data_IF_850839792035
#
_entry.id   IF_850839792035
#
_cell.length_a   1.000
_cell.length_b   1.000
_cell.length_c   1.000
_cell.angle_alpha   90.00
_cell.angle_beta   90.00
_cell.angle_gamma   90.00
#
_symmetry.space_group_name_H-M   'P 1'
#
loop_
_entity.id
_entity.type
_entity.pdbx_description
1 polymer ?
#
# COMPACT_ATOMS: atom_id res chain seq x y z
N UNK A 1 12.75 -42.42 -24.69
CA UNK A 1 11.59 -42.55 -24.20
C UNK A 1 11.18 -41.50 -26.16
N UNK A 2 10.35 -41.69 -26.23
CA UNK A 2 10.10 -41.73 -27.75
C UNK A 2 8.75 -40.12 -27.26
N UNK A 3 8.71 -39.00 -27.83
CA UNK A 3 7.70 -38.16 -27.82
C UNK A 3 6.08 -38.62 -27.68
N UNK A 4 5.73 -38.51 -27.18
CA UNK A 4 3.83 -38.52 -27.35
C UNK A 4 3.68 -37.60 -28.06
N UNK A 5 3.33 -37.72 -29.36
CA UNK A 5 2.61 -37.11 -30.57
C UNK A 5 1.17 -37.27 -30.57
N UNK A 6 0.45 -35.60 -29.97
CA UNK A 6 -0.86 -35.89 -29.86
C UNK A 6 -1.97 -35.49 -31.74
N UNK A 7 -3.01 -36.03 -31.57
CA UNK A 7 -3.27 -36.24 -33.10
C UNK A 7 -3.68 -34.89 -33.61
N UNK A 8 -3.34 -34.20 -33.10
CA UNK A 8 -3.16 -32.38 -33.75
C UNK A 8 -2.03 -31.76 -34.21
N UNK A 9 -0.44 -32.65 -34.13
CA UNK A 9 0.21 -32.09 -34.83
C UNK A 9 1.09 -30.84 -33.79
N UNK A 10 0.38 -30.46 -32.80
CA UNK A 10 1.01 -29.81 -31.91
C UNK A 10 2.12 -30.21 -30.40
N UNK A 11 3.34 -30.08 -30.66
CA UNK A 11 3.89 -30.43 -29.56
C UNK A 11 3.64 -30.08 -28.24
N UNK A 12 2.79 -31.05 -27.44
CA UNK A 12 2.98 -30.49 -26.36
C UNK A 12 3.89 -30.30 -25.79
N UNK A 13 3.77 -29.20 -24.42
CA UNK A 13 5.36 -29.15 -23.74
C UNK A 13 5.57 -30.00 -23.15
N UNK A 14 6.49 -30.27 -22.49
CA UNK A 14 7.23 -31.60 -21.81
C UNK A 14 6.51 -31.45 -20.35
N UNK A 15 6.07 -32.11 -19.79
CA UNK A 15 5.28 -31.93 -18.00
C UNK A 15 6.24 -31.48 -17.23
N UNK A 16 8.06 -31.67 -17.44
CA UNK A 16 9.17 -30.99 -16.79
C UNK A 16 9.15 -29.79 -17.15
N UNK A 17 8.83 -29.15 -18.24
CA UNK A 17 9.15 -27.61 -18.67
C UNK A 17 7.98 -26.93 -17.85
N UNK A 18 6.72 -27.51 -18.03
CA UNK A 18 5.45 -26.45 -17.49
C UNK A 18 5.98 -26.78 -15.73
N UNK A 19 6.30 -27.69 -15.01
CA UNK A 19 6.71 -27.72 -13.76
C UNK A 19 7.69 -26.60 -13.20
N UNK A 20 8.61 -26.89 -14.08
CA UNK A 20 10.14 -25.76 -14.34
C UNK A 20 9.56 -23.95 -14.40
N UNK A 21 8.44 -24.06 -15.28
CA UNK A 21 7.70 -22.32 -16.18
C UNK A 21 7.20 -22.27 -14.79
N UNK A 22 6.31 -22.91 -13.99
CA UNK A 22 5.24 -22.69 -12.70
C UNK A 22 6.28 -22.10 -11.74
N UNK A 23 7.26 -23.24 -11.50
CA UNK A 23 7.99 -22.77 -10.19
C UNK A 23 8.87 -21.33 -10.32
N UNK A 24 9.39 -20.79 -11.35
CA UNK A 24 10.14 -20.01 -12.25
C UNK A 24 9.35 -18.59 -11.74
N UNK A 25 7.48 -18.86 -12.28
CA UNK A 25 6.85 -17.49 -12.04
C UNK A 25 6.29 -17.72 -10.62
N UNK A 26 6.32 -18.97 -9.72
CA UNK A 26 5.89 -18.95 -8.28
C UNK A 26 7.08 -17.39 -7.65
N UNK A 27 8.62 -17.89 -8.14
CA UNK A 27 9.59 -17.38 -7.74
C UNK A 27 9.79 -15.99 -7.88
N UNK A 28 9.41 -15.64 -9.00
CA UNK A 28 9.27 -14.24 -9.45
C UNK A 28 8.48 -13.66 -9.02
N UNK A 29 7.27 -14.09 -8.50
CA UNK A 29 5.57 -13.47 -7.99
C UNK A 29 6.11 -13.06 -6.53
N UNK A 30 6.78 -14.44 -5.98
CA UNK A 30 7.61 -13.88 -4.63
C UNK A 30 8.26 -12.66 -4.34
N UNK A 31 9.80 -12.87 -5.43
CA UNK A 31 10.41 -11.72 -5.14
C UNK A 31 9.70 -10.37 -5.37
N UNK A 32 8.92 -10.11 -6.23
CA UNK A 32 8.46 -8.91 -6.47
C UNK A 32 7.53 -8.61 -5.19
N UNK A 33 6.83 -9.33 -5.16
CA UNK A 33 6.32 -9.23 -3.73
C UNK A 33 6.93 -8.60 -2.78
N UNK A 34 7.93 -9.37 -2.50
CA UNK A 34 9.49 -9.28 -1.06
C UNK A 34 10.01 -7.71 -1.28
N UNK A 35 10.05 -7.13 -2.23
CA UNK A 35 10.23 -6.21 -2.91
C UNK A 35 9.64 -4.95 -2.67
N UNK A 36 8.23 -5.03 -3.22
CA UNK A 36 7.69 -4.55 -2.84
C UNK A 36 7.18 -3.88 -1.49
N UNK A 37 7.22 -4.96 -0.27
CA UNK A 37 6.95 -5.14 0.95
C UNK A 37 7.95 -4.21 1.61
N UNK A 38 9.72 -4.18 1.06
CA UNK A 38 10.94 -3.96 1.42
C UNK A 38 10.51 -2.34 0.79
N UNK A 39 10.11 -1.83 -0.44
CA UNK A 39 9.99 -0.38 -0.70
C UNK A 39 8.54 0.27 -0.02
N UNK A 40 7.67 -0.28 0.40
CA UNK A 40 6.70 0.60 1.27
C UNK A 40 7.04 0.21 2.77
N UNK A 41 8.03 -0.49 2.99
CA UNK A 41 8.76 -0.27 4.48
C UNK A 41 9.68 0.49 4.49
N UNK A 42 10.30 1.64 3.60
CA UNK A 42 10.87 2.69 3.40
C UNK A 42 10.50 3.85 3.55
N UNK A 43 9.38 4.19 3.99
CA UNK A 43 8.34 4.88 4.73
C UNK A 43 8.82 5.88 5.40
N UNK A 44 9.12 5.21 6.70
CA UNK A 44 9.87 6.26 7.24
C UNK A 44 11.12 6.68 7.35
N UNK A 45 12.21 5.76 6.49
CA UNK A 45 13.69 6.38 5.86
C UNK A 45 13.27 7.58 4.77
N UNK A 46 12.20 8.02 4.69
CA UNK A 46 12.01 8.90 3.69
C UNK A 46 11.35 10.08 4.36
N UNK A 47 10.63 10.22 5.27
CA UNK A 47 9.41 10.86 6.16
C UNK A 47 10.31 11.51 7.23
N UNK A 48 11.16 11.14 7.66
CA UNK A 48 11.40 11.28 9.47
C UNK A 48 12.69 12.17 8.94
N UNK A 49 13.46 12.35 7.90
CA UNK A 49 14.31 13.59 7.50
C UNK A 49 13.57 14.99 7.52
N UNK A 50 12.34 14.73 6.55
CA UNK A 50 11.86 15.69 6.48
C UNK A 50 11.10 16.31 7.61
N UNK A 51 10.57 15.45 8.67
CA UNK A 51 9.99 15.46 10.42
C UNK A 51 11.00 17.00 10.55
N UNK A 52 11.92 15.94 10.68
CA UNK A 52 13.17 16.59 11.55
C UNK A 52 13.95 17.75 10.77
N UNK A 53 13.15 18.41 9.81
CA UNK A 53 13.45 19.65 9.25
C UNK A 53 12.28 20.71 9.53
N UNK A 54 10.93 20.46 10.33
CA UNK A 54 10.05 20.85 11.06
C UNK A 54 8.47 20.50 10.12
N UNK A 55 8.97 20.26 8.82
CA UNK A 55 7.79 19.68 8.20
C UNK A 55 6.55 18.96 8.94
N UNK A 56 4.77 19.76 8.57
CA UNK A 56 4.25 19.01 8.97
C UNK A 56 4.13 18.13 7.96
N UNK A 57 3.09 16.80 9.04
CA UNK A 57 2.86 15.40 8.39
C UNK A 57 1.72 15.94 6.84
N UNK A 58 0.91 16.83 7.16
CA UNK A 58 -0.11 17.46 5.76
C UNK A 58 0.80 17.76 4.66
N UNK A 59 2.24 18.74 4.80
CA UNK A 59 2.62 18.94 3.96
C UNK A 59 3.55 18.03 3.47
N UNK A 60 3.80 17.08 4.11
CA UNK A 60 4.68 16.18 3.55
C UNK A 60 4.04 15.40 2.96
N UNK A 61 2.85 14.70 3.22
CA UNK A 61 1.81 14.02 2.76
C UNK A 61 0.78 14.21 1.40
N UNK A 62 0.60 16.04 0.92
CA UNK A 62 0.33 16.59 -0.29
C UNK A 62 1.54 16.46 -0.95
N UNK A 63 2.74 16.44 -0.66
CA UNK A 63 3.87 16.61 -1.79
C UNK A 63 4.08 15.11 -2.03
N UNK A 64 3.80 14.44 -1.04
CA UNK A 64 4.19 12.63 -1.94
C UNK A 64 2.81 12.01 -2.79
N UNK A 65 1.80 12.72 -2.26
CA UNK A 65 0.39 12.02 -3.08
C UNK A 65 0.61 13.31 -4.51
N UNK A 66 1.09 14.38 -4.06
CA UNK A 66 1.09 15.26 -5.79
C UNK A 66 2.23 14.67 -6.66
N UNK A 67 3.47 14.44 -6.32
CA UNK A 67 4.04 14.05 -7.28
C UNK A 67 3.63 12.36 -7.47
N UNK A 68 3.39 11.67 -6.63
CA UNK A 68 2.37 10.11 -7.10
C UNK A 68 1.91 10.02 -8.07
N UNK A 69 0.76 11.23 -8.11
CA UNK A 69 -0.24 10.99 -8.76
C UNK A 69 0.31 11.51 -10.70
N UNK A 70 1.22 12.65 -10.57
CA UNK A 70 2.24 13.26 -11.48
C UNK A 70 2.61 11.67 -12.27
N UNK A 71 3.82 11.25 -11.63
CA UNK A 71 4.66 10.18 -11.93
C UNK A 71 3.84 8.78 -12.72
N UNK A 72 2.60 7.91 -11.68
CA UNK A 72 1.20 7.11 -12.08
C UNK A 72 0.66 8.26 -13.26
N UNK A 73 0.09 9.31 -13.78
CA UNK A 73 -0.24 9.80 -14.47
C UNK A 73 0.62 9.96 -15.89
N UNK A 74 2.35 9.82 -15.98
CA UNK A 74 2.95 9.60 -16.76
C UNK A 74 3.08 8.10 -17.22
N UNK A 75 3.18 7.56 -15.80
CA UNK A 75 3.29 5.79 -16.28
C UNK A 75 2.12 5.20 -17.60
N UNK A 76 0.81 6.06 -16.75
CA UNK A 76 -0.43 5.41 -17.62
C UNK A 76 -0.24 6.25 -18.97
N UNK A 77 0.47 6.79 -19.02
CA UNK A 77 0.16 7.61 -20.70
C UNK A 77 1.16 7.16 -21.34
N UNK A 78 2.64 6.31 -20.48
CA UNK A 78 3.02 6.33 -21.71
C UNK A 78 2.94 4.53 -21.62
N UNK A 79 2.16 3.65 -20.93
CA UNK A 79 1.58 2.36 -21.51
C UNK A 79 0.10 2.76 -22.12
N UNK A 80 -0.18 3.97 -22.08
CA UNK A 80 -1.19 4.01 -23.23
C UNK A 80 -2.65 3.49 -22.62
N UNK A 81 -2.55 3.53 -21.36
CA UNK A 81 -3.89 3.08 -20.43
C UNK A 81 -4.75 4.45 -20.45
N UNK A 82 -5.87 4.37 -20.41
CA UNK A 82 -7.02 5.12 -20.39
C UNK A 82 -7.50 5.39 -19.14
N UNK A 83 -7.38 6.78 -19.28
CA UNK A 83 -8.15 7.70 -18.31
C UNK A 83 -9.46 7.72 -17.86
N UNK A 84 -10.28 7.24 -18.94
CA UNK A 84 -11.78 7.23 -18.78
C UNK A 84 -12.02 6.65 -17.61
N UNK A 85 -13.03 6.96 -16.79
CA UNK A 85 -13.58 6.52 -15.97
C UNK A 85 -15.30 6.64 -16.12
N UNK A 86 -16.00 5.63 -15.74
CA UNK A 86 -17.40 4.91 -15.70
C UNK A 86 -18.15 6.54 -14.45
N UNK A 87 -18.35 6.87 -14.82
CA UNK A 87 -19.82 7.79 -13.78
C UNK A 87 -19.97 6.70 -12.40
N UNK A 88 -20.38 5.84 -12.59
CA UNK A 88 -20.91 4.62 -11.66
C UNK A 88 -19.24 4.73 -10.68
N UNK A 89 -18.07 4.62 -11.48
CA UNK A 89 -17.25 4.71 -10.31
C UNK A 89 -16.65 5.41 -9.31
N UNK A 90 -16.94 6.98 -10.20
CA UNK A 90 -16.21 7.89 -9.73
C UNK A 90 -16.12 8.35 -8.10
N UNK A 91 -17.44 8.39 -7.83
CA UNK A 91 -18.38 8.36 -6.22
C UNK A 91 -17.17 6.98 -5.58
N UNK A 92 -17.33 5.48 -5.82
CA UNK A 92 -16.69 4.78 -5.00
C UNK A 92 -15.39 4.48 -4.91
N UNK A 93 -14.63 5.67 -6.00
CA UNK A 93 -13.37 6.42 -5.44
C UNK A 93 -13.01 6.97 -5.24
N UNK A 94 -14.16 8.02 -5.26
CA UNK A 94 -13.48 8.80 -3.96
C UNK A 94 -13.51 8.65 -2.79
N UNK A 95 -14.25 7.88 -2.64
CA UNK A 95 -14.58 7.17 -0.80
C UNK A 95 -13.23 6.68 -0.46
N UNK A 96 -13.42 5.74 -1.45
CA UNK A 96 -11.82 4.71 -1.63
C UNK A 96 -10.35 5.60 -1.56
N UNK A 97 -10.22 6.73 -1.95
CA UNK A 97 -9.32 7.86 -1.55
C UNK A 97 -9.47 8.21 -0.62
N UNK A 98 -10.47 8.78 -0.22
CA UNK A 98 -10.76 9.73 1.40
C UNK A 98 -10.04 8.52 2.26
N UNK A 99 -10.62 7.18 2.28
CA UNK A 99 -9.93 6.23 3.35
C UNK A 99 -8.53 5.29 3.27
N UNK A 100 -8.04 5.75 2.04
CA UNK A 100 -6.62 5.64 1.57
C UNK A 100 -6.07 6.62 2.29
N UNK A 101 -6.05 8.11 2.11
CA UNK A 101 -5.80 9.18 2.76
C UNK A 101 -6.50 9.10 3.90
N UNK A 102 -7.09 9.05 4.66
CA UNK A 102 -6.93 8.75 6.17
C UNK A 102 -6.38 8.00 6.88
N UNK A 103 -5.95 7.06 6.15
CA UNK A 103 -4.98 5.81 6.46
C UNK A 103 -3.18 6.52 6.46
N UNK A 104 -3.34 7.00 5.74
CA UNK A 104 -1.63 7.57 5.44
C UNK A 104 -1.38 8.35 6.28
N UNK A 105 -2.88 9.64 6.64
CA UNK A 105 -2.79 10.46 7.77
C UNK A 105 -1.99 10.33 9.01
N UNK A 106 -3.04 8.71 9.28
CA UNK A 106 -2.97 8.45 10.96
C UNK A 106 -1.34 7.92 11.15
N UNK A 107 -1.19 6.99 9.94
CA UNK A 107 -0.02 6.20 9.92
C UNK A 107 1.14 7.48 10.42
N UNK A 108 1.13 8.19 9.28
CA UNK A 108 2.59 9.46 9.21
C UNK A 108 2.31 10.25 10.46
N UNK A 109 1.02 10.51 11.11
CA UNK A 109 0.82 11.29 12.25
C UNK A 109 1.29 10.47 13.46
N UNK A 110 1.26 9.35 13.12
CA UNK A 110 1.82 8.24 14.96
C UNK A 110 3.35 8.44 14.83
N UNK A 111 4.05 8.95 13.83
CA UNK A 111 5.41 8.94 14.27
C UNK A 111 5.61 9.78 14.84
N UNK A 112 5.42 10.80 14.88
CA UNK A 112 5.40 12.38 16.12
C UNK A 112 5.65 11.86 17.50
N UNK A 113 4.33 10.57 18.01
CA UNK A 113 3.66 9.89 18.97
C UNK A 113 5.10 8.60 19.68
N UNK A 114 5.50 8.31 18.27
CA UNK A 114 6.22 6.55 18.55
C UNK A 114 7.60 6.39 17.75
N UNK A 115 7.96 5.34 17.44
CA UNK A 115 9.04 4.65 16.38
C UNK A 115 8.63 4.54 15.24
N UNK A 116 8.73 4.91 14.14
CA UNK A 116 8.04 4.93 13.11
C UNK A 116 8.02 3.67 12.06
N UNK A 117 9.37 2.88 12.96
CA UNK A 117 9.36 1.32 12.74
C UNK A 117 8.20 0.14 13.55
N UNK A 118 8.11 0.88 14.94
CA UNK A 118 6.82 0.14 15.39
C UNK A 118 5.80 0.22 15.17
N UNK A 119 5.39 1.62 14.63
CA UNK A 119 4.43 1.81 13.79
C UNK A 119 3.77 1.52 12.93
N UNK A 120 5.27 0.97 11.82
CA UNK A 120 4.74 0.46 10.85
C UNK A 120 5.22 -1.06 10.75
N UNK A 121 5.12 -1.73 12.47
CA UNK A 121 5.14 -2.81 12.57
C UNK A 121 3.55 -3.53 13.09
N UNK A 122 2.84 -2.48 13.95
CA UNK A 122 1.71 -2.45 14.13
C UNK A 122 0.45 -2.11 12.86
N UNK A 123 0.76 -1.68 12.12
CA UNK A 123 0.02 -1.05 10.60
C UNK A 123 0.42 -2.77 10.26
N UNK A 124 0.77 -3.74 10.18
CA UNK A 124 0.46 -5.21 9.77
C UNK A 124 -0.77 -5.55 10.45
N UNK A 125 -1.23 -5.43 11.30
CA UNK A 125 -2.63 -5.95 12.18
C UNK A 125 -3.45 -5.60 10.92
N UNK A 126 -3.76 -4.81 9.89
CA UNK A 126 -4.88 -4.57 8.61
C UNK A 126 -5.37 -5.73 8.05
N UNK A 127 -4.66 -7.14 7.82
CA UNK A 127 -5.04 -8.37 6.83
C UNK A 127 -6.25 -9.22 8.45
N UNK A 128 -5.60 -8.61 9.49
CA UNK A 128 -6.60 -8.97 10.60
C UNK A 128 -7.79 -8.22 10.97
N UNK A 129 -7.90 -7.14 10.98
CA UNK A 129 -9.18 -6.31 10.65
C UNK A 129 -9.93 -6.45 8.93
N UNK A 130 -8.98 -6.71 8.37
CA UNK A 130 -9.69 -7.58 7.08
C UNK A 130 -10.10 -8.86 6.81
N UNK A 131 -9.92 -9.69 7.77
CA UNK A 131 -10.75 -10.94 7.89
C UNK A 131 -11.40 -11.12 8.59
N UNK A 132 -11.42 -10.05 9.64
CA UNK A 132 -12.50 -9.67 10.72
C UNK A 132 -13.60 -9.23 9.78
N UNK A 133 -13.89 -7.92 9.36
CA UNK A 133 -14.66 -7.38 8.29
C UNK A 133 -15.29 -8.41 7.46
N UNK A 134 -14.58 -9.34 6.51
CA UNK A 134 -14.74 -10.18 6.11
C UNK A 134 -16.00 -11.43 6.58
N UNK A 135 -15.42 -11.46 7.48
CA UNK A 135 -15.87 -12.67 8.41
C UNK A 135 -17.30 -11.73 8.75
N UNK A 136 -17.09 -11.02 9.66
CA UNK A 136 -18.53 -10.59 10.19
C UNK A 136 -19.49 -9.77 8.83
N UNK A 137 -19.47 -9.03 8.25
CA UNK A 137 -20.18 -8.60 7.06
C UNK A 137 -20.34 -9.40 5.79
N UNK A 138 -19.53 -10.01 5.60
CA UNK A 138 -19.84 -11.04 4.58
C UNK A 138 -19.45 -12.46 4.67
N UNK A 139 -19.68 -12.74 5.79
CA UNK A 139 -20.16 -14.54 6.35
C UNK A 139 -19.13 -15.14 5.70
N UNK A 140 -17.66 -14.82 5.11
CA UNK A 140 -16.48 -15.77 4.75
C UNK A 140 -16.16 -16.59 6.24
N UNK A 141 -15.51 -18.02 5.75
CA UNK A 141 -15.17 -18.50 6.93
C UNK A 141 -13.63 -18.42 6.94
N UNK A 142 -13.08 -17.77 7.91
CA UNK A 142 -12.05 -17.83 8.57
C UNK A 142 -11.06 -19.12 8.43
N UNK A 143 -9.98 -18.94 7.42
CA UNK A 143 -9.24 -20.23 7.58
C UNK A 143 -8.83 -20.45 8.66
N UNK A 144 -8.00 -21.92 8.83
CA UNK A 144 -6.89 -22.06 10.35
C UNK A 144 -5.81 -21.36 9.93
N UNK A 145 -5.85 -21.16 9.09
CA UNK A 145 -4.02 -20.50 8.28
C UNK A 145 -3.80 -19.02 8.85
N UNK A 146 -5.29 -18.27 8.69
CA UNK A 146 -5.58 -17.03 8.95
C UNK A 146 -5.54 -16.81 10.34
N UNK A 147 -6.42 -17.69 11.02
CA UNK A 147 -6.46 -17.68 12.49
C UNK A 147 -4.60 -17.56 13.14
N UNK A 148 -4.20 -18.98 12.42
CA UNK A 148 -2.46 -18.94 12.63
C UNK A 148 -1.58 -17.18 12.38
N UNK A 149 -2.12 -17.38 11.38
CA UNK A 149 -1.14 -15.78 11.04
C UNK A 149 -1.76 -14.68 11.85
N UNK A 150 -2.69 -14.43 12.20
CA UNK A 150 -3.46 -13.67 13.06
C UNK A 150 -2.65 -14.33 14.63
N UNK A 151 -2.52 -14.74 15.39
CA UNK A 151 -1.91 -15.36 16.58
C UNK A 151 -0.66 -15.03 16.47
N UNK A 152 0.38 -15.25 15.00
CA UNK A 152 1.46 -14.90 14.97
C UNK A 152 1.87 -13.23 15.36
N UNK A 153 0.72 -12.79 13.71
CA UNK A 153 1.21 -10.92 14.11
C UNK A 153 1.17 -10.65 15.76
N UNK A 154 0.17 -11.32 16.51
CA UNK A 154 0.07 -10.94 17.73
C UNK A 154 1.32 -11.03 18.80
N UNK A 155 1.07 -11.82 18.41
CA UNK A 155 2.76 -12.46 19.46
C UNK A 155 4.14 -11.53 18.80
N UNK A 156 4.39 -11.24 17.53
CA UNK A 156 5.68 -10.84 17.53
C UNK A 156 5.09 -8.72 17.13
N UNK A 157 3.66 -8.62 17.84
CA UNK A 157 3.53 -7.03 18.11
C UNK A 157 3.88 -6.96 19.82
N UNK A 158 3.86 -8.07 20.48
CA UNK A 158 3.93 -8.50 21.84
C UNK A 158 5.11 -8.43 22.02
N UNK A 159 5.79 -9.26 21.65
CA UNK A 159 7.80 -9.25 21.60
C UNK A 159 8.26 -7.87 21.20
N UNK A 160 7.60 -6.51 19.95
CA UNK A 160 8.32 -5.75 20.09
C UNK A 160 7.86 -4.51 20.97
N UNK A 161 6.97 -4.92 21.94
CA UNK A 161 6.74 -3.78 22.88
C UNK A 161 7.98 -3.71 24.24
N UNK A 162 8.57 -5.06 24.33
CA UNK A 162 9.40 -5.66 25.40
C UNK A 162 11.39 -5.20 24.83
N UNK A 163 11.06 -4.95 23.11
CA UNK A 163 12.42 -4.61 22.99
C UNK A 163 13.07 -3.50 22.45
N UNK A 164 12.44 -2.35 22.85
CA UNK A 164 12.67 -1.00 22.47
C UNK A 164 13.07 -0.37 23.26
N UNK A 165 14.07 0.50 22.88
CA UNK A 165 15.13 1.71 23.59
C UNK A 165 14.48 2.51 24.66
N UNK A 166 13.24 2.07 25.61
CA UNK A 166 12.76 2.72 26.89
C UNK A 166 12.23 3.62 26.49
N UNK A 167 11.87 4.02 25.04
CA UNK A 167 10.36 5.01 24.43
C UNK A 167 8.92 3.97 24.85
N UNK A 168 8.75 4.32 25.82
CA UNK A 168 7.22 4.35 26.04
C UNK A 168 6.09 4.21 25.29
N UNK A 169 5.43 3.20 24.49
CA UNK A 169 4.11 3.04 23.52
C UNK A 169 3.31 4.45 23.57
N UNK A 170 3.48 5.22 23.28
CA UNK A 170 2.44 5.78 23.47
C UNK A 170 1.17 5.88 22.85
N UNK A 171 0.14 5.76 23.82
CA UNK A 171 -0.95 5.09 23.73
C UNK A 171 -1.60 5.75 22.43
N UNK A 172 -1.31 7.47 22.46
CA UNK A 172 -2.03 7.97 21.10
C UNK A 172 -1.61 7.51 20.10
N UNK A 173 -0.03 7.09 20.14
CA UNK A 173 0.73 6.59 18.49
C UNK A 173 0.22 5.61 18.10
N UNK A 174 -0.51 4.71 18.91
CA UNK A 174 -0.88 3.23 18.86
C UNK A 174 -2.41 3.25 18.13
N UNK A 175 -3.04 4.61 18.83
CA UNK A 175 -4.62 4.65 18.32
C UNK A 175 -4.63 4.93 16.88
N UNK A 176 -3.75 5.98 16.60
CA UNK A 176 -3.32 6.78 15.23
C UNK A 176 -3.38 5.19 13.92
N UNK A 177 -1.96 4.51 14.64
CA UNK A 177 -1.79 3.35 13.91
C UNK A 177 -3.24 2.43 13.72
N UNK A 178 -3.91 1.99 14.63
CA UNK A 178 -5.01 1.09 14.95
C UNK A 178 -6.19 1.67 13.79
N UNK A 179 -6.35 3.22 14.10
CA UNK A 179 -6.91 3.62 13.01
C UNK A 179 -6.79 4.02 11.52
N UNK A 180 -5.29 3.84 11.19
CA UNK A 180 -4.60 3.78 10.27
C UNK A 180 -5.12 2.28 9.90
N UNK A 181 -4.75 1.46 10.36
CA UNK A 181 -4.85 -0.06 10.15
C UNK A 181 -6.61 -0.26 9.28
N UNK A 182 -7.43 0.20 10.03
CA UNK A 182 -8.89 0.09 10.51
C UNK A 182 -9.33 0.77 8.91
N UNK A 183 -8.79 1.77 8.81
CA UNK A 183 -9.36 3.01 7.55
C UNK A 183 -9.07 1.89 6.23
N UNK A 184 -7.55 1.53 6.34
CA UNK A 184 -6.81 0.95 5.19
C UNK A 184 -8.02 -0.68 4.86
N UNK A 185 -8.00 -1.31 5.91
CA UNK A 185 -8.83 -2.54 5.74
C UNK A 185 -10.12 -2.44 5.38
N UNK A 186 -11.02 -1.54 5.36
CA UNK A 186 -12.26 -0.98 4.96
C UNK A 186 -11.84 -0.28 3.52
N UNK A 187 -10.48 0.15 3.26
CA UNK A 187 -10.35 0.49 1.93
C UNK A 187 -10.03 -0.54 1.18
N UNK A 188 -9.33 -1.96 1.19
CA UNK A 188 -8.76 -2.85 0.76
C UNK A 188 -10.56 -3.67 0.60
N UNK A 189 -11.14 -3.82 1.56
CA UNK A 189 -12.48 -4.65 1.60
C UNK A 189 -13.46 -3.79 0.60
N UNK A 190 -13.78 -2.06 0.63
CA UNK A 190 -14.29 -1.28 0.12
C UNK A 190 -13.39 -1.96 -1.53
N UNK A 191 -12.78 -1.81 -2.04
CA UNK A 191 -12.09 -2.22 -3.58
C UNK A 191 -12.27 -3.39 -3.89
N UNK A 192 -12.30 -4.34 -3.04
CA UNK A 192 -12.29 -6.11 -3.12
C UNK A 192 -14.03 -6.04 -3.96
N UNK A 193 -15.19 -5.23 -2.99
CA UNK A 193 -16.25 -5.73 -3.01
C UNK A 193 -17.15 -4.79 -3.30
N UNK A 194 -16.55 -4.04 -4.64
CA UNK A 194 -16.97 -2.94 -5.73
C UNK A 194 -17.01 -3.32 -7.17
N UNK A 195 -17.16 -2.72 -7.91
CA UNK A 195 -16.74 -2.71 -9.65
C UNK A 195 -15.56 -1.74 -9.52
N UNK A 196 -14.63 -1.43 -8.75
CA UNK A 196 -13.23 -1.07 -8.59
C UNK A 196 -11.91 -1.89 -8.59
N UNK A 197 -12.45 -3.47 -8.13
CA UNK A 197 -11.93 -4.37 -8.49
C UNK A 197 -11.00 -4.95 -9.85
N UNK A 198 -12.15 -4.23 -10.89
CA UNK A 198 -12.16 -4.79 -11.77
C UNK A 198 -11.07 -3.46 -12.97
N UNK A 199 -10.33 -2.41 -12.28
CA UNK A 199 -9.32 -1.28 -12.55
C UNK A 199 -8.02 -1.99 -12.64
N UNK A 200 -7.68 -1.85 -13.62
CA UNK A 200 -6.07 -1.59 -13.73
C UNK A 200 -5.54 -1.00 -12.21
N UNK A 201 -4.09 -1.36 -11.66
CA UNK A 201 -4.51 -1.21 -10.61
C UNK A 201 -3.58 0.06 -10.40
N UNK A 202 -2.60 0.24 -11.57
CA UNK A 202 -1.88 1.65 -11.61
C UNK A 202 -3.38 3.02 -12.02
N UNK A 203 -4.94 2.52 -12.20
CA UNK A 203 -5.42 3.36 -12.76
C UNK A 203 -6.88 3.46 -11.03
N UNK A 204 -6.73 2.83 -10.47
CA UNK A 204 -7.21 2.56 -9.37
C UNK A 204 -6.14 3.52 -8.00
N UNK A 205 -4.80 3.12 -8.42
CA UNK A 205 -4.31 4.60 -7.44
C UNK A 205 -4.04 5.37 -8.02
N UNK A 206 -3.89 5.86 -8.68
CA UNK A 206 -4.17 7.11 -10.01
C UNK A 206 -5.24 7.73 -9.35
N UNK A 207 -6.41 7.31 -9.45
CA UNK A 207 -7.76 8.10 -8.85
C UNK A 207 -7.31 8.45 -7.80
N UNK A 208 -7.55 6.88 -6.67
CA UNK A 208 -7.66 7.06 -5.15
C UNK A 208 -6.82 8.46 -4.36
N UNK A 209 -5.37 8.10 -5.33
CA UNK A 209 -4.46 9.42 -4.57
C UNK A 209 -4.82 10.93 -5.01
N UNK A 210 -5.49 11.02 -6.32
CA UNK A 210 -6.26 12.30 -7.10
C UNK A 210 -7.28 12.67 -6.11
N UNK A 211 -8.34 11.81 -5.45
CA UNK A 211 -9.31 12.05 -5.01
C UNK A 211 -8.81 12.32 -3.21
N UNK A 212 -7.90 11.40 -2.91
CA UNK A 212 -7.60 11.51 -1.29
C UNK A 212 -6.51 12.59 -1.39
N UNK A 213 -5.96 13.43 -2.37
CA UNK A 213 -5.19 14.79 -2.02
C UNK A 213 -5.86 15.76 -1.38
N UNK A 214 -6.91 15.80 -1.91
CA UNK A 214 -8.21 16.82 -1.40
C UNK A 214 -7.85 16.58 -0.09
N UNK A 215 -8.15 16.34 1.12
CA UNK A 215 -7.61 16.25 2.09
C UNK A 215 -6.44 16.90 2.75
N UNK A 216 -5.48 17.06 2.57
CA UNK A 216 -4.66 17.65 2.71
C UNK A 216 -4.28 18.85 2.51
N UNK A 217 -4.85 19.17 0.96
CA UNK A 217 -6.04 20.68 -0.03
C UNK A 217 -6.88 21.48 1.29
N UNK A 218 -7.38 20.80 1.64
CA UNK A 218 -8.22 21.26 3.17
C UNK A 218 -7.49 21.59 4.38
N UNK A 219 -6.40 20.75 4.58
CA UNK A 219 -6.22 20.35 5.73
C UNK A 219 -4.69 21.70 5.54
N UNK A 220 -4.62 21.76 4.56
CA UNK A 220 -3.94 23.21 4.44
C UNK A 220 -4.32 24.18 4.00
N UNK A 221 -5.80 24.94 4.10
CA UNK A 221 -6.53 26.45 4.13
C UNK A 221 -6.22 25.93 2.97
N UNK A 222 -6.82 25.02 1.33
CA UNK A 222 -6.01 25.46 0.35
C UNK A 222 -4.41 25.81 -0.14
N UNK A 223 -3.35 25.41 0.72
CA UNK A 223 -2.62 25.33 0.20
C UNK A 223 -1.80 26.61 0.73
N UNK A 224 -2.42 27.29 1.32
CA UNK A 224 -1.99 28.63 2.58
C UNK A 224 -0.66 28.48 3.10
N UNK A 225 -1.41 27.16 3.96
CA UNK A 225 -0.30 26.70 4.90
C UNK A 225 0.79 25.89 4.58
N UNK A 226 0.97 25.48 3.33
CA UNK A 226 1.77 24.46 2.54
C UNK A 226 3.26 24.90 2.55
N UNK A 227 3.91 24.51 3.54
CA UNK A 227 4.95 24.38 3.95
C UNK A 227 6.10 24.18 2.39
N UNK A 228 7.24 25.15 2.63
CA UNK A 228 8.02 24.72 0.99
C UNK A 228 8.99 23.92 1.73
N UNK A 229 9.83 23.20 1.12
CA UNK A 229 10.71 22.37 1.31
C UNK A 229 11.89 22.93 1.83
N UNK A 230 12.65 22.44 2.73
CA UNK A 230 13.88 23.84 3.85
C UNK A 230 14.69 23.76 2.24
N UNK A 231 15.09 22.39 2.03
CA UNK A 231 16.89 22.15 1.31
C UNK A 231 16.26 21.27 -0.02
N UNK A 232 17.57 21.79 -0.71
CA UNK A 232 17.60 20.75 -2.12
C UNK A 232 17.48 19.31 -1.94
N UNK A 233 18.41 19.20 -0.85
CA UNK A 233 18.52 17.62 -0.53
C UNK A 233 17.20 16.81 0.17
N UNK A 234 16.34 17.81 0.54
CA UNK A 234 15.02 17.47 1.36
C UNK A 234 14.18 17.15 0.11
N UNK A 235 14.26 17.41 -1.42
CA UNK A 235 13.40 17.63 -2.09
C UNK A 235 13.76 15.33 -2.64
N UNK A 236 14.93 15.23 -2.85
CA UNK A 236 15.14 13.58 -3.21
C UNK A 236 14.23 13.05 -1.97
N UNK A 237 14.27 13.36 -0.81
CA UNK A 237 13.19 12.73 0.05
C UNK A 237 11.89 12.86 -0.36
N UNK A 238 11.29 13.80 -0.46
CA UNK A 238 9.90 14.12 -1.25
C UNK A 238 9.43 13.10 -2.36
N UNK A 239 10.73 12.90 -3.35
CA UNK A 239 10.42 12.46 -4.72
C UNK A 239 10.66 10.97 -4.44
N UNK A 240 11.52 10.62 -3.28
CA UNK A 240 12.08 9.12 -2.95
C UNK A 240 10.64 8.82 -2.61
N UNK A 241 9.91 9.30 -1.36
CA UNK A 241 9.09 8.89 -0.33
C UNK A 241 7.60 8.98 -1.78
N UNK A 242 7.05 9.25 -3.30
CA UNK A 242 6.23 9.34 -3.95
C UNK A 242 6.55 8.04 -4.62
N UNK A 243 8.14 7.55 -5.15
CA UNK A 243 8.65 7.00 -5.87
C UNK A 243 8.61 5.52 -5.28
N UNK A 244 9.79 5.01 -3.97
CA UNK A 244 9.67 3.62 -3.58
C UNK A 244 8.21 3.16 -3.08
N UNK A 245 7.71 3.64 -2.08
CA UNK A 245 6.78 3.64 -0.96
C UNK A 245 5.60 3.48 -1.83
N UNK A 246 5.12 4.43 -2.92
CA UNK A 246 4.20 4.40 -3.20
C UNK A 246 4.13 3.75 -4.62
N UNK A 247 4.96 3.99 -5.88
CA UNK A 247 4.37 3.44 -7.27
C UNK A 247 5.38 2.41 -6.96
N UNK A 248 6.82 2.15 -6.83
CA UNK A 248 7.62 1.11 -7.16
C UNK A 248 7.23 0.29 -6.50
N UNK A 249 6.39 0.26 -4.86
CA UNK A 249 5.50 -0.84 -4.19
C UNK A 249 4.73 -1.41 -5.17
N UNK A 250 4.19 -0.65 -5.33
CA UNK A 250 2.39 -0.95 -6.20
C UNK A 250 2.59 -1.42 -7.41
N UNK A 251 3.47 -1.23 -8.45
CA UNK A 251 3.93 -1.64 -9.54
C UNK A 251 3.99 -3.28 -9.21
N UNK A 252 5.25 -3.26 -8.03
CA UNK A 252 6.09 -4.63 -8.19
C UNK A 252 4.93 -5.68 -7.48
N UNK A 253 4.19 -5.10 -6.56
CA UNK A 253 2.82 -5.91 -5.74
C UNK A 253 1.60 -6.38 -6.60
N UNK A 254 1.70 -5.12 -7.99
CA UNK A 254 0.59 -5.97 -9.07
C UNK A 254 1.02 -6.72 -9.71
N UNK A 255 2.36 -6.99 -10.16
CA UNK A 255 3.31 -7.77 -11.11
C UNK A 255 3.50 -9.31 -10.24
N UNK A 256 3.67 -9.02 -8.94
CA UNK A 256 3.45 -10.54 -7.94
C UNK A 256 2.44 -11.13 -7.59
N UNK A 257 1.11 -10.42 -7.94
CA UNK A 257 -0.33 -11.30 -7.96
C UNK A 257 -0.73 -11.56 -9.53
N UNK A 258 0.10 -10.96 -10.67
CA UNK A 258 -0.28 -11.22 -12.00
C UNK A 258 0.67 -12.61 -12.33
N UNK A 259 1.67 -13.13 -11.17
CA UNK A 259 2.56 -14.06 -12.02
C UNK A 259 1.91 -15.36 -10.69
#
# INVERSE_FOLDING_TARGET
MEPSINKSGIFAPDFSERDTAMTNNRLKGFTYGAVAAASYGMNPLFALPLYGAGMSVDSVLFYRYFFAVVMLGILMKVKKQSFALKKADILPLAVMGLLFSFSSFFLFESYNYMDAGIASTILFVYPVLVAIIMAVFFHEKVSFITMFSIALAFTGISLLYEGGDGKTLSMLGVLFVILSSLTYAIYIVGVNRSSLKELPTAKLTFYALLFGISIYVVRLDFCTALQPVPSPVLWANVLSLALFPTIISLVLMTLSIHL
#
